data_IF_015128550898
#
_entry.id   IF_015128550898
#
_cell.length_a   1.000
_cell.length_b   1.000
_cell.length_c   1.000
_cell.angle_alpha   90.00
_cell.angle_beta   90.00
_cell.angle_gamma   90.00
#
_symmetry.space_group_name_H-M   'P 1'
#
loop_
_entity.id
_entity.type
_entity.pdbx_description
1 polymer ?
#
# COMPACT_ATOMS: atom_id res chain seq x y z
N UNK A 1 -33.66 16.39 5.37
CA UNK A 1 -32.80 15.63 4.72
C UNK A 1 -31.67 15.25 4.79
N UNK A 2 -31.70 14.00 4.59
CA UNK A 2 -30.41 13.02 5.09
C UNK A 2 -29.05 13.31 4.56
N UNK A 3 -28.00 13.23 5.66
CA UNK A 3 -26.62 13.15 5.35
C UNK A 3 -26.43 12.23 6.37
N UNK A 4 -26.38 10.89 4.85
CA UNK A 4 -25.46 9.14 5.54
C UNK A 4 -24.17 9.49 5.22
N UNK A 5 -23.67 10.30 6.59
CA UNK A 5 -22.22 10.26 6.95
C UNK A 5 -21.84 9.19 6.81
N UNK A 6 -21.84 8.04 6.05
CA UNK A 6 -21.05 6.65 6.74
C UNK A 6 -20.06 6.89 5.73
N UNK A 7 -18.84 8.05 6.12
CA UNK A 7 -17.63 8.23 5.85
C UNK A 7 -16.88 6.61 6.84
N UNK A 8 -16.52 5.87 6.16
CA UNK A 8 -15.77 4.66 6.71
C UNK A 8 -15.05 4.96 8.07
N UNK A 9 -15.72 4.29 9.36
CA UNK A 9 -14.49 5.04 10.24
C UNK A 9 -13.43 4.48 10.66
N UNK A 10 -12.07 5.23 10.41
CA UNK A 10 -10.71 4.74 10.59
C UNK A 10 -11.20 3.41 11.87
N UNK A 11 -10.67 2.43 11.45
CA UNK A 11 -10.74 1.42 12.48
C UNK A 11 -9.26 0.32 12.74
N UNK A 12 -8.71 0.60 13.75
CA UNK A 12 -7.17 0.29 13.81
C UNK A 12 -7.03 -0.61 13.59
N UNK A 13 -8.09 -1.93 14.39
CA UNK A 13 -8.22 -2.87 14.33
C UNK A 13 -8.61 -3.78 12.79
N UNK A 14 -8.81 -3.11 12.12
CA UNK A 14 -9.22 -3.58 10.89
C UNK A 14 -7.92 -2.93 9.54
N UNK A 15 -7.12 -2.86 9.67
CA UNK A 15 -5.52 -2.05 9.19
C UNK A 15 -4.64 -3.32 10.18
N UNK A 16 -5.04 -3.68 11.28
CA UNK A 16 -4.16 -5.11 11.69
C UNK A 16 -4.26 -6.14 11.58
N UNK A 17 -6.01 -6.38 11.09
CA UNK A 17 -6.32 -7.60 10.83
C UNK A 17 -5.74 -7.88 9.04
N UNK A 18 -6.03 -6.64 8.05
CA UNK A 18 -5.57 -7.04 7.21
C UNK A 18 -4.31 -7.12 6.61
N UNK A 19 -3.47 -6.74 7.59
CA UNK A 19 -1.79 -6.71 7.59
C UNK A 19 -1.19 -8.21 8.07
N UNK A 20 -2.33 -8.99 8.89
CA UNK A 20 -1.81 -10.35 8.96
C UNK A 20 -2.12 -10.99 8.59
N UNK A 21 -3.56 -10.89 7.97
CA UNK A 21 -4.16 -12.18 6.84
C UNK A 21 -2.90 -11.59 5.13
N UNK A 22 -2.40 -10.39 5.09
CA UNK A 22 -1.98 -10.00 3.54
C UNK A 22 -0.63 -10.78 3.57
N UNK A 23 -0.75 -11.97 2.54
CA UNK A 23 0.08 -12.28 1.49
C UNK A 23 1.04 -11.58 0.25
N UNK A 24 1.92 -11.31 -0.02
CA UNK A 24 2.22 -10.06 -0.81
C UNK A 24 2.43 -11.02 -2.54
N UNK A 25 3.04 -11.77 -1.94
CA UNK A 25 3.62 -12.45 -3.27
C UNK A 25 1.97 -12.99 -3.96
N UNK A 26 0.94 -13.36 -3.96
CA UNK A 26 -0.19 -13.45 -4.40
C UNK A 26 -1.23 -12.24 -4.71
N UNK A 27 -1.08 -11.27 -3.33
CA UNK A 27 -1.56 -10.00 -3.32
C UNK A 27 -3.25 -10.57 -3.15
N UNK A 28 -3.32 -11.14 -2.08
CA UNK A 28 -4.51 -12.31 -1.27
C UNK A 28 -4.29 -11.49 -0.01
N UNK A 29 -5.55 -11.86 1.17
CA UNK A 29 -5.76 -12.18 2.39
C UNK A 29 -6.00 -14.12 2.43
N UNK A 30 -5.33 -14.56 3.35
CA UNK A 30 -5.30 -15.69 3.58
C UNK A 30 -6.24 -15.78 4.74
N UNK A 31 -7.08 -17.15 5.10
CA UNK A 31 -7.79 -17.51 6.34
C UNK A 31 -7.73 -18.85 6.01
N UNK A 32 -8.10 -19.64 7.23
CA UNK A 32 -8.68 -20.91 7.27
C UNK A 32 -9.28 -21.37 5.99
N UNK A 33 -10.18 -20.51 5.77
CA UNK A 33 -11.47 -20.92 4.94
C UNK A 33 -11.12 -20.83 3.36
N UNK A 34 -9.87 -20.34 3.04
CA UNK A 34 -8.89 -20.48 2.02
C UNK A 34 -8.60 -19.57 1.26
N UNK A 35 -7.98 -18.46 0.42
CA UNK A 35 -7.58 -16.94 0.48
C UNK A 35 -8.55 -16.09 -0.53
N UNK A 36 -8.84 -14.83 -0.59
CA UNK A 36 -9.67 -13.49 -0.49
C UNK A 36 -8.86 -12.86 -1.36
N UNK A 37 -8.84 -12.28 -2.28
CA UNK A 37 -8.72 -11.76 -3.55
C UNK A 37 -9.28 -10.13 -3.30
N UNK A 38 -8.24 -9.38 -2.01
CA UNK A 38 -9.27 -8.07 -2.14
C UNK A 38 -9.30 -7.12 -3.53
N UNK A 39 -10.47 -6.44 -3.87
CA UNK A 39 -10.64 -5.65 -5.16
C UNK A 39 -10.38 -4.00 -4.63
N UNK A 40 -9.60 -3.55 -5.29
CA UNK A 40 -9.70 -1.75 -4.92
C UNK A 40 -10.49 -0.85 -3.99
N UNK A 41 -11.73 -1.55 -4.16
CA UNK A 41 -12.48 -0.97 -3.09
C UNK A 41 -12.29 -1.31 -1.88
N UNK A 42 -12.42 -2.46 -1.57
CA UNK A 42 -12.22 -3.42 -0.45
C UNK A 42 -10.98 -2.61 0.18
N UNK A 43 -9.91 -2.48 -0.32
CA UNK A 43 -8.25 -2.08 0.05
C UNK A 43 -8.79 -0.68 0.42
N UNK A 44 -9.48 0.16 -0.32
CA UNK A 44 -9.91 1.50 0.09
C UNK A 44 -10.66 1.72 1.32
N UNK A 45 -11.81 0.91 1.20
CA UNK A 45 -12.36 0.84 2.57
C UNK A 45 -11.73 0.39 3.98
N UNK A 46 -10.70 -0.42 3.76
CA UNK A 46 -10.04 -0.85 4.82
C UNK A 46 -9.06 0.58 5.68
N UNK A 47 -8.47 1.11 4.78
CA UNK A 47 -7.79 2.27 5.27
C UNK A 47 -8.51 3.13 5.01
N UNK A 48 -9.69 3.48 5.31
CA UNK A 48 -10.49 4.77 5.32
C UNK A 48 -10.46 5.83 4.52
N UNK A 49 -9.84 5.06 3.02
CA UNK A 49 -10.34 6.33 2.09
C UNK A 49 -11.77 5.85 1.43
N UNK A 50 -11.97 6.84 1.12
CA UNK A 50 -13.41 6.91 0.21
C UNK A 50 -13.04 6.36 -0.70
N UNK A 51 -14.11 5.32 -1.29
CA UNK A 51 -14.13 4.63 -2.59
C UNK A 51 -14.55 5.79 -3.84
N UNK A 52 -15.23 6.49 -3.38
CA UNK A 52 -16.19 7.22 -4.21
C UNK A 52 -15.86 9.06 -4.03
N UNK A 53 -15.20 9.46 -3.76
CA UNK A 53 -14.86 11.12 -3.39
C UNK A 53 -13.59 11.68 -4.69
N UNK A 54 -13.29 12.50 -4.54
CA UNK A 54 -12.56 13.27 -5.48
C UNK A 54 -11.14 13.10 -5.45
N UNK A 55 -10.72 12.70 -5.99
CA UNK A 55 -9.18 12.37 -6.39
C UNK A 55 -8.20 12.47 -5.06
N UNK A 56 -7.41 11.44 -4.69
CA UNK A 56 -6.75 12.09 -3.60
C UNK A 56 -5.75 12.64 -3.69
N UNK A 57 -5.50 14.22 -3.55
CA UNK A 57 -4.47 15.15 -3.82
C UNK A 57 -3.27 15.14 -2.74
N UNK A 58 -1.91 14.48 -3.25
CA UNK A 58 -1.22 14.48 -2.06
C UNK A 58 -0.38 15.52 -1.71
N UNK A 59 -1.03 16.89 -2.66
CA UNK A 59 -0.38 18.05 -2.01
C UNK A 59 -1.19 18.62 -1.23
N UNK A 60 -2.04 18.05 -0.83
CA UNK A 60 -3.20 18.46 0.10
C UNK A 60 -3.06 17.45 1.42
N UNK A 61 -2.01 16.65 1.42
CA UNK A 61 -2.25 15.54 2.72
C UNK A 61 -1.67 16.08 3.81
N UNK A 62 -1.72 15.60 4.93
CA UNK A 62 -1.24 16.55 6.29
C UNK A 62 -0.13 16.02 6.07
N UNK A 63 0.99 17.21 7.14
CA UNK A 63 2.74 16.65 7.38
C UNK A 63 2.53 15.71 7.99
N UNK A 64 1.77 15.22 8.67
CA UNK A 64 2.18 13.55 9.84
C UNK A 64 2.21 12.62 8.80
N UNK A 65 1.84 12.51 7.65
CA UNK A 65 2.76 11.23 6.67
C UNK A 65 3.01 12.39 5.76
N UNK A 66 4.10 12.54 5.52
CA UNK A 66 5.06 13.02 4.48
C UNK A 66 5.79 11.63 3.86
N UNK A 67 4.41 11.53 2.20
CA UNK A 67 4.84 10.79 0.96
C UNK A 67 5.49 11.70 0.38
N UNK A 68 7.24 11.15 0.55
CA UNK A 68 8.16 11.78 -0.39
C UNK A 68 8.34 11.07 -2.10
N UNK A 69 7.19 11.34 -2.63
CA UNK A 69 7.11 11.31 -4.15
C UNK A 69 8.62 11.59 -5.11
N UNK A 70 9.53 12.11 -4.79
CA UNK A 70 10.78 12.92 -5.05
C UNK A 70 11.82 11.46 -5.02
N UNK A 71 11.31 11.04 -3.96
CA UNK A 71 12.41 10.14 -3.20
C UNK A 71 12.53 8.46 -3.92
N UNK A 72 11.22 7.92 -4.14
CA UNK A 72 11.34 6.79 -4.86
C UNK A 72 11.26 6.35 -5.98
N UNK A 73 11.79 6.50 -6.69
CA UNK A 73 12.01 6.42 -8.39
C UNK A 73 12.75 4.94 -8.08
N UNK A 74 12.60 4.08 -8.75
CA UNK A 74 13.04 2.72 -8.37
C UNK A 74 14.53 2.82 -9.46
N UNK A 75 14.36 4.22 -10.39
CA UNK A 75 15.50 4.21 -11.39
C UNK A 75 16.78 4.87 -9.83
N UNK A 76 16.11 5.83 -9.22
CA UNK A 76 17.36 6.32 -7.96
C UNK A 76 18.02 4.91 -7.14
N UNK A 77 17.20 4.38 -6.74
CA UNK A 77 17.72 2.41 -6.17
C UNK A 77 18.44 2.25 -6.72
N UNK A 78 18.06 1.86 -7.90
CA UNK A 78 18.99 1.56 -9.13
C UNK A 78 20.39 1.79 -9.56
N UNK A 79 20.25 3.94 -9.34
CA UNK A 79 21.55 4.20 -9.68
C UNK A 79 22.79 3.95 -8.26
N UNK A 80 21.81 3.82 -6.66
CA UNK A 80 22.75 3.86 -5.82
C UNK A 80 23.04 2.76 -5.56
N UNK A 81 22.25 1.57 -5.59
CA UNK A 81 22.87 -0.01 -5.26
C UNK A 81 23.12 -0.93 -7.08
N UNK A 82 23.17 -0.47 -7.64
CA UNK A 82 24.04 -0.98 -8.82
C UNK A 82 25.47 -0.60 -8.80
N UNK A 83 25.72 -1.60 -8.80
CA UNK A 83 27.75 -2.02 -8.83
C UNK A 83 27.94 -2.14 -10.50
N UNK A 84 29.14 -1.17 -10.70
CA UNK A 84 29.59 -1.73 -12.12
C UNK A 84 30.56 -3.22 -12.35
N UNK A 85 30.08 -4.32 -11.32
CA UNK A 85 30.72 -5.90 -11.13
C UNK A 85 29.86 -6.08 -12.54
N UNK A 86 30.78 -7.44 -12.79
CA UNK A 86 30.27 -8.04 -13.59
C UNK A 86 29.48 -9.35 -12.82
N UNK A 87 29.60 -9.77 -11.61
CA UNK A 87 28.59 -10.38 -10.75
C UNK A 87 27.92 -9.84 -9.97
N UNK A 88 26.32 -10.16 -10.07
CA UNK A 88 25.48 -9.56 -9.99
C UNK A 88 25.25 -10.39 -7.92
N UNK A 89 24.91 -9.61 -7.02
CA UNK A 89 25.62 -10.52 -5.56
C UNK A 89 23.56 -10.97 -5.03
N UNK A 90 23.74 -11.65 -3.86
CA UNK A 90 22.63 -12.57 -4.01
C UNK A 90 21.49 -11.30 -3.51
N UNK A 91 22.37 -10.46 -2.65
CA UNK A 91 21.23 -9.16 -2.77
C UNK A 91 20.98 -8.25 -3.36
N UNK A 92 21.48 -8.12 -4.40
CA UNK A 92 20.69 -7.55 -5.59
C UNK A 92 19.58 -8.53 -6.53
N UNK A 93 19.83 -9.59 -6.53
CA UNK A 93 18.82 -10.62 -6.38
C UNK A 93 17.74 -10.29 -6.13
N UNK A 94 17.36 -10.73 -4.78
CA UNK A 94 16.45 -10.14 -3.97
C UNK A 94 15.72 -8.63 -4.39
N UNK A 95 16.46 -7.84 -4.43
CA UNK A 95 15.94 -6.32 -4.18
C UNK A 95 15.01 -6.42 -5.96
N UNK A 96 15.69 -6.72 -6.78
CA UNK A 96 14.86 -6.67 -8.09
C UNK A 96 13.79 -7.63 -8.71
#
# INVERSE_FOLDING_TARGET
>A
MTNILLGLKYQQEMIIAALHFFESSTNTFHFECGMMTPTLLDVAAIIGLSPIRDTYDPFKASDTIKFDFHNKSYSKYILENQKDDDEVSAEEHVAF
#
